data_IF_886046034571
#
_entry.id   IF_886046034571
#
_cell.length_a   1.000
_cell.length_b   1.000
_cell.length_c   1.000
_cell.angle_alpha   90.00
_cell.angle_beta   90.00
_cell.angle_gamma   90.00
#
_symmetry.space_group_name_H-M   'P 1'
#
loop_
_entity.id
_entity.type
_entity.pdbx_description
1 polymer ?
#
# COMPACT_ATOMS: atom_id res chain seq x y z
N UNK A 1 -31.97 12.11 -16.00
CA UNK A 1 -32.23 11.80 -15.04
C UNK A 1 -30.42 11.88 -14.89
N UNK A 2 -29.75 12.07 -13.72
CA UNK A 2 -28.86 12.53 -12.93
C UNK A 2 -28.33 11.06 -12.37
N UNK A 3 -27.60 9.94 -12.49
CA UNK A 3 -27.01 8.64 -11.60
C UNK A 3 -26.38 9.71 -10.68
N UNK A 4 -27.22 9.04 -9.18
CA UNK A 4 -26.29 9.19 -8.06
C UNK A 4 -24.87 8.63 -8.57
N UNK A 5 -23.79 10.12 -8.36
CA UNK A 5 -22.17 9.71 -8.30
C UNK A 5 -21.60 8.87 -7.52
N UNK A 6 -21.66 7.74 -7.62
CA UNK A 6 -20.92 6.46 -6.87
C UNK A 6 -19.88 7.34 -5.95
N UNK A 7 -20.18 6.94 -4.31
CA UNK A 7 -19.00 7.64 -3.38
C UNK A 7 -18.39 6.53 -2.92
N UNK A 8 -16.96 7.08 -2.61
CA UNK A 8 -15.73 5.91 -2.44
C UNK A 8 -16.59 5.74 -0.79
N UNK A 9 -15.87 4.76 -0.47
CA UNK A 9 -16.36 4.69 1.23
C UNK A 9 -15.17 5.09 1.78
N UNK A 10 -15.42 5.87 2.98
CA UNK A 10 -14.26 6.69 3.68
C UNK A 10 -13.56 6.56 4.69
N UNK A 11 -12.57 5.93 4.28
CA UNK A 11 -11.21 5.10 4.85
C UNK A 11 -10.85 6.03 5.64
N UNK A 12 -10.37 5.45 6.99
CA UNK A 12 -10.01 6.51 8.45
C UNK A 12 -8.23 6.31 7.90
N UNK A 13 -7.50 7.07 7.87
CA UNK A 13 -6.10 6.99 8.02
C UNK A 13 -5.63 6.37 9.19
N UNK A 14 -6.44 6.14 10.42
CA UNK A 14 -5.73 5.27 11.51
C UNK A 14 -5.77 3.48 11.19
N UNK A 15 -6.44 3.25 10.08
CA UNK A 15 -6.23 2.08 9.06
C UNK A 15 -4.92 1.43 8.10
N UNK A 16 -4.05 2.63 8.41
CA UNK A 16 -2.75 2.53 7.61
C UNK A 16 -1.67 1.56 8.51
N UNK A 17 -2.20 1.45 9.74
CA UNK A 17 -1.10 0.61 11.29
C UNK A 17 -2.27 -0.23 11.85
N UNK A 18 -1.64 -0.82 12.98
CA UNK A 18 -2.78 -1.67 13.41
C UNK A 18 -3.57 -0.91 14.69
N UNK A 19 -4.72 -1.04 15.08
CA UNK A 19 -5.59 -1.10 16.12
C UNK A 19 -5.15 -0.87 17.50
N UNK A 20 -4.46 0.37 17.69
CA UNK A 20 -3.72 0.26 19.12
C UNK A 20 -5.07 0.79 20.36
N UNK A 21 -5.18 0.16 21.75
CA UNK A 21 -5.90 -0.08 22.51
C UNK A 21 -6.04 0.98 23.00
N UNK A 22 -4.56 2.09 23.20
CA UNK A 22 -4.98 3.37 23.94
C UNK A 22 -5.11 4.51 23.44
N UNK A 23 -4.63 4.67 21.50
CA UNK A 23 -4.98 5.44 20.56
C UNK A 23 -5.36 5.24 19.72
N UNK A 24 -6.99 5.76 19.28
CA UNK A 24 -7.16 4.91 18.03
C UNK A 24 -6.56 5.65 16.96
N UNK A 25 -5.95 6.13 16.79
CA UNK A 25 -5.09 7.03 15.69
C UNK A 25 -6.13 8.32 15.14
N UNK A 26 -5.99 8.50 13.80
CA UNK A 26 -6.83 10.17 13.24
C UNK A 26 -7.45 9.74 12.80
N UNK A 27 -9.41 10.34 12.80
CA UNK A 27 -10.52 9.99 12.55
C UNK A 27 -10.64 10.31 11.10
N UNK A 28 -9.88 11.25 10.56
CA UNK A 28 -9.54 11.89 9.27
C UNK A 28 -9.48 10.75 8.19
N UNK A 29 -10.22 10.99 6.81
CA UNK A 29 -9.97 9.88 6.04
C UNK A 29 -9.22 10.29 5.29
N UNK A 30 -8.50 8.71 4.49
CA UNK A 30 -7.38 9.13 3.41
C UNK A 30 -8.35 9.95 2.37
N UNK A 31 -7.42 10.42 1.33
CA UNK A 31 -7.50 11.24 0.30
C UNK A 31 -7.84 10.00 -0.91
N UNK A 32 -8.93 10.38 -2.07
CA UNK A 32 -8.60 9.34 -3.11
C UNK A 32 -8.50 10.28 -4.30
N UNK A 33 -7.16 9.70 -5.11
CA UNK A 33 -6.42 8.65 -4.64
C UNK A 33 -5.49 8.85 -3.38
N UNK A 34 -4.99 7.86 -2.72
CA UNK A 34 -3.88 8.28 -1.81
C UNK A 34 -2.21 8.06 -2.02
N UNK A 35 -1.65 8.68 -1.68
CA UNK A 35 -0.15 8.11 -2.48
C UNK A 35 0.82 8.72 -0.36
N UNK A 36 1.28 7.40 0.13
CA UNK A 36 1.72 7.88 1.36
C UNK A 36 3.59 7.35 0.88
N UNK A 37 4.38 8.33 1.44
CA UNK A 37 5.52 7.93 1.07
C UNK A 37 6.73 7.82 2.78
N UNK A 38 7.16 7.12 2.77
CA UNK A 38 7.99 7.27 4.28
C UNK A 38 7.66 5.96 4.73
N UNK A 39 8.57 5.45 6.03
CA UNK A 39 8.44 4.43 6.99
C UNK A 39 7.18 4.05 7.22
N UNK A 40 6.50 3.15 6.72
CA UNK A 40 5.41 1.95 6.80
C UNK A 40 5.78 0.78 7.71
N UNK A 41 4.77 -0.08 8.27
CA UNK A 41 4.90 -1.23 8.82
C UNK A 41 4.41 -2.27 7.46
N UNK A 42 5.26 -3.34 6.97
CA UNK A 42 4.91 -4.25 6.01
C UNK A 42 3.58 -4.86 5.99
N UNK A 43 3.19 -4.71 7.07
CA UNK A 43 1.32 -5.39 7.26
C UNK A 43 0.73 -4.21 7.33
N UNK A 44 0.95 -2.85 6.81
CA UNK A 44 0.01 -1.86 6.97
C UNK A 44 -0.88 -2.19 5.55
N UNK A 45 -0.51 -2.37 4.27
CA UNK A 45 -1.30 -2.88 3.15
C UNK A 45 -2.81 -3.38 3.47
N UNK A 46 -2.12 -4.89 4.48
CA UNK A 46 -2.91 -6.01 4.76
C UNK A 46 -4.30 -4.89 6.06
N UNK A 47 -3.80 -4.37 6.87
CA UNK A 47 -4.26 -3.39 8.05
C UNK A 47 -5.35 -3.13 7.50
N UNK A 48 -5.03 -1.82 6.17
CA UNK A 48 -5.58 -1.25 5.23
C UNK A 48 -6.96 -1.97 4.55
N UNK A 49 -6.95 -3.27 3.93
CA UNK A 49 -7.67 -3.91 3.04
C UNK A 49 -8.65 -4.89 4.12
N UNK A 50 -7.92 -5.13 5.46
CA UNK A 50 -8.84 -5.41 6.09
C UNK A 50 -10.15 -4.58 6.95
N UNK A 51 -9.76 -3.20 7.10
CA UNK A 51 -10.24 -1.98 7.44
C UNK A 51 -11.71 -1.85 6.27
N UNK A 52 -10.83 -1.93 5.22
CA UNK A 52 -12.04 -1.64 3.93
C UNK A 52 -13.34 -2.66 4.14
N UNK A 53 -13.01 -3.61 4.14
CA UNK A 53 -13.48 -5.19 4.04
C UNK A 53 -14.70 -4.87 5.10
N UNK A 54 -14.18 -4.43 6.27
CA UNK A 54 -15.27 -4.25 7.23
C UNK A 54 -16.46 -2.56 7.01
N UNK A 55 -15.19 -1.71 6.60
CA UNK A 55 -16.66 -0.90 6.16
C UNK A 55 -17.74 -1.15 4.66
N UNK A 56 -16.88 -1.88 4.32
CA UNK A 56 -17.73 -2.17 2.72
C UNK A 56 -19.05 -3.43 3.45
N UNK A 57 -18.63 -4.65 4.30
CA UNK A 57 -19.27 -5.31 4.99
C UNK A 57 -20.72 -4.58 6.11
N UNK A 58 -20.17 -3.34 6.60
CA UNK A 58 -21.18 -2.60 7.19
C UNK A 58 -21.98 -2.10 6.67
N UNK A 59 -21.50 -1.36 5.53
CA UNK A 59 -22.58 -0.61 4.37
C UNK A 59 -23.70 -1.54 3.99
N UNK A 60 -23.33 -2.61 3.84
CA UNK A 60 -24.50 -3.66 2.59
C UNK A 60 -25.15 -4.04 3.70
N UNK A 61 -24.62 -4.22 5.01
CA UNK A 61 -25.75 -4.73 5.81
C UNK A 61 -26.94 -3.57 6.31
N UNK A 62 -26.28 -2.09 5.71
CA UNK A 62 -26.97 -1.15 6.27
C UNK A 62 -27.87 -0.90 5.49
N UNK A 63 -27.66 -1.01 4.35
CA UNK A 63 -28.56 -1.09 2.72
C UNK A 63 -29.76 -2.32 3.25
N UNK A 64 -29.57 -3.49 3.87
CA UNK A 64 -30.38 -4.85 3.56
C UNK A 64 -31.58 -4.33 5.18
N UNK A 65 -31.15 -3.69 5.94
CA UNK A 65 -31.95 -3.67 7.09
C UNK A 65 -32.85 -1.98 6.82
N UNK A 66 -32.34 -1.02 5.73
CA UNK A 66 -33.29 -0.42 5.75
C UNK A 66 -34.19 -0.57 4.33
N UNK A 67 -33.96 -1.21 3.68
CA UNK A 67 -35.03 -1.88 2.87
C UNK A 67 -36.35 -3.18 2.90
N UNK A 68 -35.69 -3.50 4.48
CA UNK A 68 -36.48 -4.60 4.72
C UNK A 68 -37.50 -3.98 5.40
N UNK A 69 -37.01 -2.03 6.01
CA UNK A 69 -38.08 -1.25 7.00
C UNK A 69 -39.00 -1.18 6.01
N UNK A 70 -39.00 -0.72 4.01
CA UNK A 70 -39.58 0.14 3.53
C UNK A 70 -40.90 -0.78 3.05
N UNK A 71 -40.58 -2.36 2.63
CA UNK A 71 -41.35 -3.18 2.16
C UNK A 71 -42.41 -3.87 2.96
N UNK A 72 -42.60 -3.16 4.16
CA UNK A 72 -43.32 -3.50 5.30
C UNK A 72 -44.74 -3.11 5.20
N UNK A 73 -45.03 -3.24 4.18
CA UNK A 73 -46.64 -2.96 3.66
C UNK A 73 -47.53 -3.48 3.04
N UNK A 74 -46.51 -4.83 2.44
CA UNK A 74 -47.46 -6.13 2.38
C UNK A 74 -47.92 -7.51 3.33
N UNK A 75 -49.68 -6.59 3.61
CA UNK A 75 -50.20 -7.83 4.89
C UNK A 75 -49.94 -9.13 4.61
N UNK A 76 -49.85 -9.68 5.68
CA UNK A 76 -50.27 -11.17 5.61
C UNK A 76 -49.22 -12.20 7.02
N UNK A 77 -49.76 -12.28 8.17
CA UNK A 77 -49.63 -13.02 9.24
C UNK A 77 -48.48 -13.83 9.59
N UNK A 78 -48.46 -14.02 11.05
CA UNK A 78 -47.27 -15.10 12.17
C UNK A 78 -46.18 -14.56 12.28
N UNK A 79 -45.96 -13.95 13.16
CA UNK A 79 -45.40 -14.02 14.57
C UNK A 79 -45.01 -15.21 14.93
N UNK A 80 -43.99 -15.98 14.86
CA UNK A 80 -43.55 -16.94 15.87
C UNK A 80 -41.72 -16.77 16.06
N UNK A 81 -41.47 -16.27 17.06
CA UNK A 81 -39.76 -16.59 17.64
C UNK A 81 -38.99 -16.36 17.10
N UNK A 82 -38.29 -14.77 17.10
CA UNK A 82 -37.40 -14.70 17.00
C UNK A 82 -36.68 -15.01 17.99
N UNK A 83 -36.36 -16.25 18.70
CA UNK A 83 -34.61 -15.98 19.71
C UNK A 83 -33.95 -15.52 18.87
N UNK A 84 -33.23 -14.59 19.79
CA UNK A 84 -31.67 -13.64 19.77
C UNK A 84 -30.90 -14.80 19.48
N UNK A 85 -30.62 -15.01 18.58
CA UNK A 85 -29.34 -16.41 17.82
C UNK A 85 -28.30 -16.04 17.13
N UNK A 86 -27.10 -16.34 18.50
CA UNK A 86 -25.95 -15.58 18.18
C UNK A 86 -25.54 -15.71 16.02
N UNK A 87 -24.58 -14.84 16.08
CA UNK A 87 -24.02 -14.57 14.48
C UNK A 87 -23.68 -15.81 14.03
N UNK A 88 -23.84 -16.52 13.27
CA UNK A 88 -23.73 -18.07 12.26
C UNK A 88 -23.14 -17.02 10.85
N UNK A 89 -22.26 -17.02 11.20
CA UNK A 89 -20.71 -16.86 10.01
C UNK A 89 -21.16 -16.95 8.50
N UNK A 90 -22.30 -17.72 8.58
CA UNK A 90 -22.75 -17.77 6.83
C UNK A 90 -22.97 -16.23 6.03
N UNK A 91 -23.85 -15.68 7.10
CA UNK A 91 -24.37 -14.28 5.84
C UNK A 91 -22.58 -13.47 5.26
N UNK A 92 -21.74 -13.79 5.67
CA UNK A 92 -21.10 -12.84 5.80
C UNK A 92 -19.94 -13.10 4.47
N UNK A 93 -20.12 -14.74 3.81
CA UNK A 93 -19.44 -15.17 2.61
C UNK A 93 -20.06 -14.94 1.45
N UNK A 94 -20.99 -14.33 1.65
CA UNK A 94 -21.61 -13.54 -0.03
C UNK A 94 -21.43 -11.76 -0.52
N UNK A 95 -20.25 -11.49 0.44
CA UNK A 95 -20.25 -9.74 0.02
C UNK A 95 -19.39 -10.01 -1.56
N UNK A 96 -19.88 -9.30 -2.13
CA UNK A 96 -18.70 -9.14 -3.56
C UNK A 96 -17.46 -8.32 -3.38
N UNK A 97 -17.33 -7.48 -2.61
CA UNK A 97 -16.25 -6.70 -2.51
C UNK A 97 -15.63 -7.37 -2.12
N UNK A 98 -14.03 -7.24 -2.73
CA UNK A 98 -12.71 -7.48 -2.80
C UNK A 98 -11.73 -6.26 -3.02
N UNK A 99 -10.95 -6.80 -2.39
CA UNK A 99 -9.37 -5.81 -2.43
C UNK A 99 -8.16 -6.55 -3.38
N UNK A 100 -7.38 -5.66 -4.48
CA UNK A 100 -6.47 -6.03 -5.02
C UNK A 100 -5.52 -5.51 -4.26
N UNK A 101 -4.26 -6.14 -3.87
CA UNK A 101 -3.11 -6.23 -3.13
C UNK A 101 -1.92 -6.42 -4.41
N UNK A 102 -1.31 -5.38 -4.96
CA UNK A 102 0.57 -5.73 -5.75
C UNK A 102 1.25 -5.05 -5.10
N UNK A 103 2.33 -6.22 -5.31
CA UNK A 103 3.31 -6.15 -4.88
C UNK A 103 4.38 -6.64 -5.25
N UNK A 104 6.12 -6.21 -5.37
CA UNK A 104 7.02 -6.80 -5.65
C UNK A 104 7.09 -8.40 -5.55
N UNK A 105 8.36 -8.48 -5.64
CA UNK A 105 8.48 -10.01 -5.51
C UNK A 105 8.09 -10.52 -4.28
N UNK A 106 7.53 -11.84 -4.27
CA UNK A 106 6.77 -12.52 -3.18
C UNK A 106 7.52 -12.62 -1.71
N UNK A 107 8.85 -13.29 -2.08
CA UNK A 107 9.95 -13.16 -1.12
C UNK A 107 10.11 -12.40 -0.15
N UNK A 108 10.71 -10.92 -1.14
CA UNK A 108 10.79 -10.03 -0.67
C UNK A 108 9.74 -9.40 0.39
N UNK A 109 8.45 -9.80 -0.19
CA UNK A 109 7.41 -9.25 1.09
C UNK A 109 7.13 -10.04 2.43
N UNK A 110 7.19 -11.41 1.61
CA UNK A 110 6.84 -12.20 2.99
C UNK A 110 8.51 -12.31 4.08
N UNK A 111 9.13 -12.45 3.41
CA UNK A 111 10.20 -11.75 4.09
C UNK A 111 10.19 -10.54 5.35
N UNK A 112 9.66 -9.93 4.14
CA UNK A 112 9.80 -8.09 5.28
C UNK A 112 8.33 -8.04 6.70
N UNK A 113 7.32 -9.10 6.30
CA UNK A 113 6.26 -9.30 7.07
C UNK A 113 6.91 -10.15 8.19
N UNK A 114 7.53 -11.62 7.93
CA UNK A 114 8.31 -12.37 8.90
C UNK A 114 9.07 -11.42 9.88
N UNK A 115 10.06 -10.31 8.98
CA UNK A 115 10.31 -10.49 9.92
C UNK A 115 10.10 -8.79 10.48
N UNK A 116 9.27 -8.37 10.74
CA UNK A 116 8.33 -7.89 11.10
C UNK A 116 7.97 -7.96 12.48
N UNK A 117 7.18 -9.40 12.23
CA UNK A 117 6.80 -10.02 13.40
C UNK A 117 5.34 -9.29 14.05
N UNK A 118 4.57 -8.47 13.66
CA UNK A 118 3.99 -7.61 13.74
C UNK A 118 2.86 -9.02 15.48
N UNK A 119 2.89 -7.91 16.21
CA UNK A 119 2.03 -8.72 17.60
C UNK A 119 0.18 -9.14 16.57
N UNK A 120 -0.18 -8.05 16.28
CA UNK A 120 -1.46 -8.12 16.04
C UNK A 120 -2.03 -8.93 14.89
N UNK A 121 -1.44 -9.36 13.92
CA UNK A 121 -1.29 -10.46 12.86
C UNK A 121 -0.92 -12.11 14.17
N UNK A 122 0.24 -11.91 15.08
CA UNK A 122 0.29 -12.91 15.70
C UNK A 122 -1.24 -13.75 16.68
N UNK A 123 -1.58 -12.31 17.52
CA UNK A 123 -3.00 -12.64 18.07
C UNK A 123 -4.17 -12.92 17.78
N UNK A 124 -4.41 -12.40 16.48
CA UNK A 124 -5.56 -12.20 15.68
C UNK A 124 -5.92 -12.84 13.98
N UNK A 125 -4.50 -13.09 13.73
CA UNK A 125 -4.35 -13.96 12.49
C UNK A 125 -5.36 -15.46 11.78
N UNK A 126 -5.19 -16.07 12.73
CA UNK A 126 -5.96 -17.30 13.12
C UNK A 126 -7.36 -16.97 13.84
N UNK A 127 -8.25 -15.83 13.57
CA UNK A 127 -9.28 -15.69 14.07
C UNK A 127 -9.93 -15.93 12.75
N UNK A 128 -11.22 -17.11 12.61
CA UNK A 128 -12.07 -17.14 11.31
C UNK A 128 -12.63 -15.76 10.32
N UNK A 129 -12.36 -14.76 11.24
CA UNK A 129 -13.30 -13.49 10.67
C UNK A 129 -12.29 -12.95 9.71
N UNK A 130 -11.16 -12.51 10.16
CA UNK A 130 -9.20 -12.69 9.94
C UNK A 130 -9.37 -13.25 8.03
N UNK A 131 -9.76 -14.88 8.76
CA UNK A 131 -9.54 -15.41 7.43
C UNK A 131 -10.31 -15.41 6.50
N UNK A 132 -11.58 -15.26 6.86
CA UNK A 132 -12.51 -15.05 5.55
C UNK A 132 -11.96 -13.48 4.94
N UNK A 133 -12.11 -13.01 5.45
CA UNK A 133 -11.99 -11.44 4.79
C UNK A 133 -10.65 -11.28 4.31
N UNK A 134 -9.09 -12.08 4.38
CA UNK A 134 -8.36 -12.29 3.66
C UNK A 134 -8.44 -13.23 2.62
N UNK A 135 -9.27 -13.90 2.20
CA UNK A 135 -9.79 -14.98 1.10
C UNK A 135 -10.35 -13.72 0.03
N UNK A 136 -10.74 -12.50 0.44
CA UNK A 136 -11.27 -11.53 -0.21
C UNK A 136 -9.91 -10.45 -0.84
N UNK A 137 -8.97 -10.51 -0.42
CA UNK A 137 -7.48 -10.00 -0.60
C UNK A 137 -7.23 -11.38 -2.01
N UNK A 138 -7.38 -10.02 -3.54
CA UNK A 138 -6.85 -11.06 -4.28
C UNK A 138 -5.02 -10.27 -4.06
N UNK A 139 -4.08 -11.17 -3.95
CA UNK A 139 -2.65 -10.56 -3.62
C UNK A 139 -1.88 -10.90 -5.32
N UNK A 140 -1.07 -10.25 -5.82
CA UNK A 140 -0.92 -10.42 -7.12
C UNK A 140 1.23 -9.72 -7.02
N UNK A 141 1.60 -10.34 -7.16
CA UNK A 141 3.36 -10.19 -7.00
C UNK A 141 4.07 -10.30 -8.48
N UNK A 142 4.58 -8.88 -8.79
CA UNK A 142 5.36 -8.20 -9.78
C UNK A 142 6.66 -8.59 -9.81
N UNK A 143 7.54 -9.26 -10.04
CA UNK A 143 8.95 -9.54 -10.02
C UNK A 143 9.36 -8.44 -10.91
N UNK A 144 9.04 -7.04 -11.42
CA UNK A 144 9.51 -5.74 -11.95
C UNK A 144 8.73 -4.89 -12.23
N UNK A 145 9.29 -3.98 -13.08
CA UNK A 145 8.01 -2.70 -13.13
C UNK A 145 7.41 -2.94 -14.50
N UNK A 146 7.98 -3.81 -15.14
CA UNK A 146 7.65 -4.26 -16.78
C UNK A 146 6.12 -5.04 -16.68
N UNK A 147 6.56 -6.27 -15.84
CA UNK A 147 5.62 -6.98 -15.01
C UNK A 147 4.36 -6.38 -14.78
N UNK A 148 4.70 -5.25 -13.62
CA UNK A 148 3.92 -4.25 -13.21
C UNK A 148 2.79 -3.64 -14.19
N UNK A 149 3.26 -3.40 -15.20
CA UNK A 149 2.97 -2.09 -16.16
C UNK A 149 2.09 -3.24 -17.27
N UNK A 150 2.55 -3.97 -17.18
CA UNK A 150 1.89 -5.52 -18.11
C UNK A 150 -0.07 -5.64 -17.12
N UNK A 151 0.56 -5.79 -15.92
CA UNK A 151 -0.58 -6.45 -15.29
C UNK A 151 -1.38 -5.27 -15.32
N UNK A 152 -1.20 -4.13 -14.82
CA UNK A 152 -2.17 -2.79 -15.23
C UNK A 152 -2.74 -2.31 -16.31
N UNK A 153 -1.74 -2.84 -17.32
CA UNK A 153 -2.49 -2.99 -18.63
C UNK A 153 -3.43 -3.34 -19.20
N UNK A 154 -3.36 -5.20 -18.98
CA UNK A 154 -4.16 -5.93 -19.17
C UNK A 154 -5.36 -6.25 -17.98
N UNK A 155 -5.48 -5.17 -17.17
CA UNK A 155 -6.54 -4.95 -16.47
C UNK A 155 -7.05 -4.40 -16.69
N UNK A 156 -6.45 -3.05 -16.80
CA UNK A 156 -7.53 -1.50 -17.41
C UNK A 156 -7.87 -2.32 -18.92
N UNK A 157 -7.82 -3.11 -19.75
CA UNK A 157 -8.00 -3.41 -21.38
C UNK A 157 -9.30 -5.34 -20.92
N UNK A 158 -8.76 -5.71 -19.92
CA UNK A 158 -10.07 -6.72 -19.99
C UNK A 158 -11.86 -6.26 -19.61
N UNK A 159 -12.15 -5.68 -20.92
CA UNK A 159 -13.57 -5.51 -20.78
C UNK A 159 -14.56 -6.71 -20.78
N UNK A 160 -14.69 -7.71 -20.87
CA UNK A 160 -14.98 -9.25 -21.34
C UNK A 160 -15.47 -10.16 -19.54
N UNK A 161 -16.14 -9.85 -19.04
CA UNK A 161 -16.71 -10.65 -17.99
C UNK A 161 -16.60 -12.06 -18.36
N UNK A 162 -16.84 -12.28 -19.78
CA UNK A 162 -17.05 -13.88 -20.25
C UNK A 162 -15.93 -13.79 -21.10
N UNK A 163 -15.47 -15.30 -20.72
CA UNK A 163 -14.56 -16.24 -21.77
C UNK A 163 -13.07 -16.02 -21.51
N UNK A 164 -12.10 -16.67 -20.13
CA UNK A 164 -11.45 -17.23 -20.02
C UNK A 164 -10.81 -17.41 -18.54
N UNK A 165 -10.39 -19.05 -18.32
CA UNK A 165 -9.84 -19.38 -17.21
C UNK A 165 -8.28 -18.78 -17.24
N UNK A 166 -8.39 -17.22 -17.88
CA UNK A 166 -6.90 -17.35 -17.70
C UNK A 166 -6.44 -16.28 -16.46
N UNK A 167 -4.62 -17.07 -15.79
CA UNK A 167 -4.37 -16.63 -14.08
C UNK A 167 -4.76 -14.54 -13.77
N UNK A 168 -4.72 -14.38 -15.09
CA UNK A 168 -4.48 -12.56 -14.95
C UNK A 168 -6.58 -12.12 -14.88
N UNK A 169 -7.45 -12.84 -14.60
CA UNK A 169 -8.80 -12.48 -14.44
C UNK A 169 -8.81 -12.22 -13.48
N UNK A 170 -9.79 -11.54 -12.80
CA UNK A 170 -10.37 -11.00 -11.30
C UNK A 170 -11.55 -12.07 -11.49
N UNK A 171 -11.53 -12.27 -10.10
CA UNK A 171 -12.79 -12.85 -9.84
C UNK A 171 -14.25 -11.86 -9.84
N UNK A 172 -13.93 -10.65 -10.04
CA UNK A 172 -14.69 -9.08 -9.62
C UNK A 172 -13.59 -8.03 -9.96
N UNK A 173 -14.74 -6.77 -10.03
CA UNK A 173 -13.80 -5.44 -9.64
C UNK A 173 -13.96 -5.21 -8.59
N UNK A 174 -12.29 -4.97 -8.09
CA UNK A 174 -11.93 -4.83 -6.58
C UNK A 174 -12.37 -3.43 -6.38
N UNK A 175 -12.96 -3.01 -5.04
CA UNK A 175 -13.49 -1.59 -4.75
C UNK A 175 -11.82 -1.16 -4.03
N UNK A 176 -11.11 -1.81 -3.45
CA UNK A 176 -10.01 -1.13 -3.26
C UNK A 176 -8.91 -1.70 -3.89
N UNK A 177 -7.73 -1.01 -4.63
CA UNK A 177 -6.46 -1.00 -5.44
C UNK A 177 -5.43 -0.68 -4.07
N UNK A 178 -4.78 -1.37 -3.99
CA UNK A 178 -3.54 -1.33 -3.04
C UNK A 178 -1.97 -1.47 -3.73
N UNK A 179 -1.16 -0.71 -4.40
CA UNK A 179 0.28 -0.63 -4.75
C UNK A 179 1.11 -0.81 -3.20
N UNK A 180 1.81 -1.53 -2.55
CA UNK A 180 2.84 -1.50 -2.21
C UNK A 180 4.20 -1.79 -2.47
N UNK A 181 5.08 -0.69 -2.00
CA UNK A 181 6.77 -0.30 -2.07
C UNK A 181 6.77 -0.63 -3.73
N UNK A 182 6.23 0.08 -4.77
CA UNK A 182 6.25 0.36 -6.13
C UNK A 182 7.64 0.63 -6.68
N UNK A 183 8.61 1.39 -5.89
CA UNK A 183 10.00 2.25 -6.16
C UNK A 183 10.42 1.08 -5.59
N UNK A 184 10.72 0.07 -5.24
CA UNK A 184 11.76 -0.99 -4.96
C UNK A 184 11.94 -1.97 -5.72
N UNK A 185 10.95 -1.59 -7.26
CA UNK A 185 10.91 -2.65 -8.30
C UNK A 185 12.31 -1.41 -9.24
N UNK A 186 12.24 -0.49 -9.10
CA UNK A 186 13.37 0.57 -9.57
C UNK A 186 14.77 0.64 -8.78
N UNK A 187 14.94 -0.18 -7.59
CA UNK A 187 15.89 -0.06 -6.85
C UNK A 187 16.85 -0.96 -6.94
N UNK A 188 18.37 -0.42 -6.58
CA UNK A 188 18.91 -1.81 -6.82
C UNK A 188 19.86 -1.99 -5.07
N UNK A 189 19.80 -2.98 -4.35
CA UNK A 189 20.91 -3.13 -3.19
C UNK A 189 22.39 -2.45 -2.86
N UNK A 190 23.00 -1.97 -2.06
CA UNK A 190 24.75 -1.16 -2.22
C UNK A 190 25.46 -2.79 -2.27
N UNK A 191 24.98 -3.86 -2.12
CA UNK A 191 25.12 -4.93 -2.05
C UNK A 191 25.45 -5.73 -3.65
N UNK A 192 24.46 -5.67 -4.01
CA UNK A 192 24.70 -6.02 -5.77
C UNK A 192 25.24 -5.01 -6.43
N UNK A 193 25.35 -3.53 -6.11
CA UNK A 193 26.37 -2.90 -6.97
C UNK A 193 27.84 -3.10 -6.62
N UNK A 194 27.84 -3.27 -5.39
CA UNK A 194 29.37 -3.85 -5.02
C UNK A 194 30.04 -4.60 -5.90
N UNK A 195 28.82 -5.85 -6.10
CA UNK A 195 29.67 -7.04 -6.42
C UNK A 195 29.77 -6.65 -8.29
N UNK A 196 29.34 -5.96 -8.99
CA UNK A 196 29.31 -5.37 -9.89
C UNK A 196 30.69 -4.28 -10.16
N UNK A 197 30.43 -3.53 -9.24
CA UNK A 197 31.57 -2.79 -9.62
C UNK A 197 33.19 -3.15 -9.53
N UNK A 198 33.23 -4.35 -8.05
CA UNK A 198 34.62 -5.14 -7.87
C UNK A 198 34.85 -5.99 -9.00
N UNK A 199 33.60 -6.41 -10.45
CA UNK A 199 34.46 -6.38 -11.29
C UNK A 199 35.01 -6.16 -12.49
N UNK A 200 35.16 -4.48 -11.98
CA UNK A 200 35.91 -3.29 -12.71
C UNK A 200 36.72 -2.44 -12.23
N UNK A 201 37.10 -3.15 -11.13
CA UNK A 201 37.84 -2.20 -10.47
C UNK A 201 38.97 -2.64 -9.38
N UNK A 202 39.62 -3.49 -9.23
CA UNK A 202 40.73 -3.63 -8.02
C UNK A 202 41.62 -2.46 -8.44
N UNK A 203 41.99 -1.89 -7.21
CA UNK A 203 42.67 -1.09 -6.53
C UNK A 203 42.01 0.16 -6.53
N UNK A 204 41.37 0.58 -5.20
CA UNK A 204 41.58 1.66 -4.61
C UNK A 204 40.66 1.93 -3.09
N UNK A 205 41.40 1.53 -1.73
CA UNK A 205 41.03 2.01 -0.89
C UNK A 205 40.62 3.07 -0.33
N UNK A 206 39.25 3.42 0.65
CA UNK A 206 38.76 4.74 0.76
C UNK A 206 37.25 4.14 1.34
N UNK A 207 36.91 4.19 2.37
CA UNK A 207 36.15 4.25 4.01
C UNK A 207 34.53 4.86 3.20
N UNK A 208 33.59 4.65 3.14
CA UNK A 208 32.41 4.30 3.34
C UNK A 208 31.85 4.47 4.81
N UNK A 209 31.17 5.85 5.16
CA UNK A 209 30.57 6.09 6.36
C UNK A 209 28.91 5.43 6.24
N UNK A 210 27.96 5.25 6.92
CA UNK A 210 26.63 5.13 7.70
C UNK A 210 25.59 4.02 6.65
N UNK A 211 25.81 2.76 7.41
CA UNK A 211 24.42 1.87 7.51
C UNK A 211 23.44 2.29 7.64
N UNK A 212 22.67 2.98 6.44
CA UNK A 212 21.45 3.17 6.48
C UNK A 212 20.79 1.98 5.40
N UNK A 213 19.73 1.23 5.88
CA UNK A 213 19.48 -0.24 4.65
C UNK A 213 19.17 0.55 2.69
N UNK A 214 20.53 0.29 2.56
CA UNK A 214 21.26 0.77 1.13
C UNK A 214 20.23 0.31 -0.12
N UNK A 215 19.33 0.76 -0.56
CA UNK A 215 18.58 1.07 -1.56
C UNK A 215 18.45 2.03 -2.24
N UNK A 216 19.36 2.38 -3.59
CA UNK A 216 18.73 3.35 -4.27
C UNK A 216 18.58 3.01 -5.55
N UNK A 217 17.57 4.02 -6.31
CA UNK A 217 16.90 4.05 -7.54
C UNK A 217 18.60 3.59 -8.69
N UNK A 218 18.28 2.98 -9.13
CA UNK A 218 19.06 2.35 -10.51
C UNK A 218 19.21 3.69 -11.75
N UNK A 219 20.58 4.06 -11.73
CA UNK A 219 21.15 5.17 -12.76
C UNK A 219 20.19 4.60 -13.50
N UNK A 220 20.10 3.94 -14.09
CA UNK A 220 19.18 4.06 -15.82
C UNK A 220 17.65 4.23 -15.73
N UNK A 221 17.25 4.64 -14.65
CA UNK A 221 15.65 4.50 -14.01
C UNK A 221 15.56 6.40 -13.99
N UNK A 222 14.66 6.93 -14.86
CA UNK A 222 14.30 7.93 -14.90
C UNK A 222 12.85 8.19 -14.16
N UNK A 223 12.78 9.62 -13.49
CA UNK A 223 10.83 10.06 -12.79
C UNK A 223 10.02 9.27 -13.50
N UNK A 224 10.21 9.65 -15.09
CA UNK A 224 8.71 8.97 -16.01
C UNK A 224 8.46 7.65 -15.81
N UNK A 225 9.90 6.77 -15.57
CA UNK A 225 9.60 5.47 -15.59
C UNK A 225 8.54 5.20 -14.43
N UNK A 226 8.71 5.49 -13.66
CA UNK A 226 7.97 5.27 -12.19
C UNK A 226 6.60 6.00 -11.99
N UNK A 227 6.68 7.40 -12.78
CA UNK A 227 5.18 7.91 -13.10
C UNK A 227 4.34 7.37 -14.05
N UNK A 228 5.22 6.92 -15.27
CA UNK A 228 4.41 5.66 -15.95
C UNK A 228 3.46 4.81 -15.21
N UNK A 229 4.08 4.09 -14.40
CA UNK A 229 3.34 2.91 -13.88
C UNK A 229 2.73 3.30 -12.82
N UNK A 230 2.70 4.74 -11.94
CA UNK A 230 1.01 5.29 -11.32
C UNK A 230 0.21 6.05 -12.22
N UNK A 231 0.33 6.44 -12.95
CA UNK A 231 -0.72 6.38 -13.81
C UNK A 231 -1.48 5.63 -15.09
N UNK A 232 -0.63 4.67 -15.10
CA UNK A 232 -1.28 3.17 -15.48
C UNK A 232 -2.16 2.69 -14.31
N UNK A 233 -1.33 2.46 -13.05
CA UNK A 233 -2.48 2.40 -11.56
C UNK A 233 -3.69 2.87 -11.67
N UNK A 234 -3.66 4.21 -11.83
CA UNK A 234 -4.58 5.54 -11.47
C UNK A 234 -5.91 5.47 -12.76
N UNK A 235 -5.46 4.68 -13.64
CA UNK A 235 -5.86 4.37 -14.96
C UNK A 235 -6.74 2.85 -15.13
N UNK A 236 -6.08 2.02 -14.30
CA UNK A 236 -6.75 0.76 -13.96
C UNK A 236 -7.75 0.96 -12.89
N UNK A 237 -7.43 1.83 -11.79
CA UNK A 237 -8.85 2.17 -10.60
C UNK A 237 -9.95 2.68 -11.45
N UNK A 238 -9.60 3.94 -12.22
CA UNK A 238 -10.53 4.35 -13.09
C UNK A 238 -11.27 3.22 -13.31
N UNK A 239 -10.97 2.73 -14.70
CA UNK A 239 -11.41 1.51 -14.97
C UNK A 239 -12.26 0.57 -14.70
N UNK A 240 -12.07 -0.23 -13.34
CA UNK A 240 -13.06 -0.30 -12.61
C UNK A 240 -13.75 0.15 -12.11
N UNK A 241 -14.10 1.21 -11.92
CA UNK A 241 -15.11 1.86 -11.30
C UNK A 241 -15.94 2.60 -12.11
N UNK A 242 -15.60 2.42 -13.53
CA UNK A 242 -16.28 2.93 -14.86
C UNK A 242 -17.03 1.07 -15.19
N UNK A 243 -16.65 0.06 -14.96
CA UNK A 243 -17.35 -1.16 -15.41
C UNK A 243 -18.50 -1.69 -14.29
N UNK A 244 -18.44 -0.86 -12.90
CA UNK A 244 -19.59 -0.72 -11.97
C UNK A 244 -20.08 0.41 -11.73
N UNK A 245 -20.78 1.49 -12.38
CA UNK A 245 -20.85 2.73 -11.86
C UNK A 245 -22.07 2.61 -11.11
N UNK A 246 -22.96 1.59 -10.65
CA UNK A 246 -23.92 1.94 -10.06
C UNK A 246 -23.11 1.46 -8.62
N UNK A 247 -22.22 0.50 -8.55
CA UNK A 247 -21.10 0.42 -7.45
C UNK A 247 -20.42 1.54 -6.75
N UNK A 248 -19.79 1.54 -5.59
CA UNK A 248 -18.57 1.78 -4.82
C UNK A 248 -17.23 2.56 -6.18
N UNK A 249 -17.33 3.77 -5.93
CA UNK A 249 -16.28 3.77 -6.83
C UNK A 249 -14.94 3.24 -6.28
N UNK A 250 -13.98 2.69 -7.25
CA UNK A 250 -12.97 1.90 -6.86
C UNK A 250 -11.54 2.79 -6.40
N UNK A 251 -10.89 2.63 -4.92
CA UNK A 251 -9.77 4.04 -4.55
C UNK A 251 -8.68 3.09 -4.52
N UNK A 252 -7.94 3.85 -5.16
CA UNK A 252 -6.35 3.83 -5.51
C UNK A 252 -5.39 3.91 -3.90
N UNK A 253 -5.00 3.38 -3.39
CA UNK A 253 -3.52 3.85 -2.62
C UNK A 253 -2.55 3.12 -3.13
N UNK A 254 -1.33 4.23 -3.02
CA UNK A 254 0.34 4.00 -2.87
C UNK A 254 0.73 4.03 -1.89
N UNK A 255 1.79 3.11 -1.24
CA UNK A 255 2.44 3.12 -0.22
C UNK A 255 3.80 2.84 -0.58
N UNK A 256 4.55 3.65 -0.17
CA UNK A 256 6.34 3.74 -0.39
C UNK A 256 7.15 3.57 0.74
N UNK A 257 7.22 2.72 1.29
CA UNK A 257 7.76 2.64 2.88
C UNK A 257 9.45 3.21 2.43
N UNK A 258 10.13 2.69 1.29
CA UNK A 258 11.40 2.52 0.90
C UNK A 258 11.70 4.65 0.29
N UNK A 259 10.27 4.92 0.43
CA UNK A 259 10.84 6.40 -0.32
C UNK A 259 11.11 7.80 1.25
N UNK A 260 11.94 8.43 1.05
CA UNK A 260 11.58 9.78 1.49
C UNK A 260 11.34 10.68 1.14
N UNK A 261 11.03 12.22 2.04
CA UNK A 261 10.68 13.01 0.77
C UNK A 261 11.99 13.78 -0.25
N UNK A 262 12.54 13.17 0.26
CA UNK A 262 13.84 14.07 -0.84
C UNK A 262 14.75 12.72 -1.75
N UNK A 263 14.01 11.83 -1.54
CA UNK A 263 13.98 11.07 -3.28
C UNK A 263 14.01 11.56 -4.15
N UNK A 264 15.03 11.81 -4.97
CA UNK A 264 14.74 12.24 -6.42
C UNK A 264 15.34 11.47 -7.40
N UNK A 265 14.75 11.06 -8.59
CA UNK A 265 14.65 10.64 -9.91
C UNK A 265 15.48 11.74 -11.10
N UNK A 266 15.87 11.11 -12.25
CA UNK A 266 16.57 11.78 -12.88
C UNK A 266 15.77 11.83 -14.20
N UNK A 267 15.59 13.31 -14.51
CA UNK A 267 14.64 13.50 -16.22
C UNK A 267 14.76 12.80 -17.17
N UNK A 268 15.86 12.67 -17.37
CA UNK A 268 16.08 12.23 -18.69
C UNK A 268 17.20 10.81 -18.10
N UNK A 269 17.10 10.19 -19.04
CA UNK A 269 18.56 8.88 -18.86
C UNK A 269 20.09 9.44 -18.53
N UNK A 270 20.68 9.26 -18.20
CA UNK A 270 22.58 9.74 -17.94
C UNK A 270 22.69 8.96 -19.90
N UNK A 271 23.19 10.17 -20.21
CA UNK A 271 24.06 10.24 -21.56
C UNK A 271 24.67 9.15 -21.83
N UNK A 272 24.68 8.01 -22.60
CA UNK A 272 26.33 7.66 -22.67
C UNK A 272 26.86 8.38 -23.23
N UNK A 273 27.95 9.01 -22.89
CA UNK A 273 28.87 10.02 -23.71
C UNK A 273 30.22 8.87 -23.63
N UNK A 274 30.31 8.68 -24.68
CA UNK A 274 31.54 7.70 -25.03
C UNK A 274 32.74 8.19 -24.46
N UNK A 275 33.52 7.39 -24.11
CA UNK A 275 34.92 7.22 -24.57
C UNK A 275 35.69 7.51 -25.49
N UNK A 276 36.09 9.07 -25.21
CA UNK A 276 36.76 10.00 -25.79
C UNK A 276 37.63 10.75 -25.19
N UNK A 277 38.71 10.31 -25.14
CA UNK A 277 39.42 11.00 -25.13
C UNK A 277 40.23 12.62 -25.46
N UNK A 278 40.30 13.57 -24.32
CA UNK A 278 40.75 14.65 -25.15
C UNK A 278 40.35 15.85 -24.16
N UNK A 279 41.09 16.08 -23.56
CA UNK A 279 41.49 17.51 -22.62
C UNK A 279 40.24 18.86 -23.16
N UNK A 280 39.03 19.08 -22.06
CA UNK A 280 38.79 20.52 -21.82
C UNK A 280 37.98 20.55 -20.86
N UNK A 281 38.05 21.17 -19.56
CA UNK A 281 37.18 21.42 -18.21
C UNK A 281 35.99 21.86 -19.07
N UNK A 282 34.82 21.08 -19.30
CA UNK A 282 33.66 21.05 -19.38
C UNK A 282 33.08 20.97 -18.37
N UNK A 283 32.44 21.70 -17.71
CA UNK A 283 31.25 21.63 -16.55
C UNK A 283 30.19 20.71 -16.92
N UNK A 284 30.71 19.06 -16.15
CA UNK A 284 29.61 18.14 -16.63
C UNK A 284 28.23 18.61 -16.58
N UNK A 285 27.15 18.82 -17.59
CA UNK A 285 26.13 19.01 -17.65
C UNK A 285 25.43 18.66 -16.50
N UNK A 286 24.95 19.44 -15.50
CA UNK A 286 23.95 19.19 -14.19
C UNK A 286 22.85 18.66 -14.15
N UNK A 287 23.11 17.07 -13.86
CA UNK A 287 21.55 16.37 -14.43
C UNK A 287 20.81 17.02 -13.62
N UNK A 288 19.62 16.95 -13.91
CA UNK A 288 18.32 17.70 -13.28
C UNK A 288 17.62 16.53 -13.07
N UNK A 289 17.33 16.41 -11.64
CA UNK A 289 16.60 15.50 -11.17
C UNK A 289 15.37 16.24 -10.70
N UNK A 290 14.06 15.85 -10.19
CA UNK A 290 12.92 15.43 -10.03
C UNK A 290 12.75 14.83 -8.63
N UNK A 291 12.41 15.74 -7.39
CA UNK A 291 12.05 15.20 -6.40
C UNK A 291 10.61 13.90 -6.61
N UNK A 292 10.33 12.72 -6.14
CA UNK A 292 8.76 11.34 -6.51
C UNK A 292 8.03 12.15 -5.97
N UNK A 293 8.33 12.72 -4.60
CA UNK A 293 7.39 13.77 -3.87
C UNK A 293 6.33 14.58 -4.72
N UNK A 294 7.15 15.19 -5.40
CA UNK A 294 6.64 16.38 -6.66
C UNK A 294 6.00 15.90 -7.88
N UNK A 295 6.85 14.90 -8.37
CA UNK A 295 5.99 13.90 -9.07
C UNK A 295 4.66 12.99 -8.79
N UNK A 296 4.42 12.69 -7.69
CA UNK A 296 3.06 12.23 -7.21
C UNK A 296 2.28 13.57 -7.27
N UNK A 297 2.52 14.69 -6.51
CA UNK A 297 1.70 15.42 -5.96
C UNK A 297 1.05 15.51 -7.38
N UNK A 298 1.83 16.12 -8.34
CA UNK A 298 1.24 16.47 -9.59
C UNK A 298 0.52 15.57 -10.25
N UNK A 299 0.88 14.13 -10.58
CA UNK A 299 0.21 13.01 -10.69
C UNK A 299 -1.42 12.78 -10.37
N UNK A 300 -0.86 13.04 -8.66
CA UNK A 300 -2.25 12.37 -7.72
C UNK A 300 -3.32 13.27 -7.51
N UNK A 301 -2.75 14.46 -7.54
CA UNK A 301 -2.82 16.03 -6.32
C UNK A 301 -2.15 15.89 -5.32
N UNK A 302 -1.94 17.33 -4.72
CA UNK A 302 -1.13 17.98 -3.85
C UNK A 302 -2.03 17.50 -2.61
N UNK A 303 -2.95 17.66 -2.05
CA UNK A 303 -3.76 17.41 -1.01
C UNK A 303 -3.99 16.07 -0.88
N UNK A 304 -3.82 15.32 -1.50
CA UNK A 304 -3.80 13.17 -1.79
C UNK A 304 -2.01 12.78 -1.70
N UNK A 305 -1.32 13.43 -1.27
CA UNK A 305 -0.03 13.06 -0.96
C UNK A 305 0.26 13.04 0.73
N UNK A 306 1.08 12.32 1.34
CA UNK A 306 1.29 12.22 2.72
C UNK A 306 2.97 11.51 2.70
N UNK A 307 3.10 12.25 3.58
CA UNK A 307 4.49 11.98 3.93
C UNK A 307 4.97 12.04 5.56
N UNK A 308 5.39 10.49 5.70
CA UNK A 308 5.87 10.00 7.11
C UNK A 308 7.60 10.32 7.46
N UNK A 309 7.33 11.04 8.21
CA UNK A 309 8.81 11.57 8.00
C UNK A 309 9.88 10.94 9.74
N UNK A 310 10.53 10.50 9.75
CA UNK A 310 11.44 9.70 11.49
C UNK A 310 11.45 11.41 12.06
N UNK A 311 11.61 11.03 13.44
CA UNK A 311 11.68 12.11 14.17
C UNK A 311 13.08 11.72 14.94
N UNK A 312 14.15 12.00 15.11
CA UNK A 312 15.16 11.72 15.77
C UNK A 312 16.07 10.67 15.00
N UNK A 313 17.60 10.99 15.55
CA UNK A 313 18.64 9.69 15.35
C UNK A 313 18.15 8.34 15.09
N UNK A 314 18.19 7.44 14.25
CA UNK A 314 18.05 6.22 14.36
C UNK A 314 18.88 5.11 15.57
N UNK A 315 19.26 5.72 17.12
CA UNK A 315 19.76 5.23 17.73
C UNK A 315 19.25 4.81 18.91
N UNK A 316 18.42 5.44 18.91
CA UNK A 316 16.66 5.76 20.21
C UNK A 316 15.97 4.65 20.10
N UNK A 317 15.50 3.62 20.26
CA UNK A 317 14.44 2.76 20.69
C UNK A 317 13.67 3.37 21.45
N UNK A 318 12.52 3.96 21.68
CA UNK A 318 11.78 3.81 20.45
C UNK A 318 11.60 4.91 18.98
N UNK A 319 11.22 4.85 18.18
CA UNK A 319 11.59 5.50 17.35
C UNK A 319 10.37 6.32 16.84
N UNK A 320 10.26 7.60 16.74
CA UNK A 320 9.58 8.39 16.27
C UNK A 320 9.10 8.98 14.85
N UNK A 321 7.87 8.76 14.55
CA UNK A 321 7.40 9.34 13.14
C UNK A 321 6.23 9.91 13.06
N UNK A 322 6.70 10.95 12.64
CA UNK A 322 5.42 12.23 12.23
C UNK A 322 5.09 12.01 10.84
N UNK A 323 3.62 11.51 10.96
CA UNK A 323 2.59 11.43 9.16
C UNK A 323 2.32 13.32 9.17
N UNK A 324 2.44 13.65 7.98
CA UNK A 324 1.88 14.93 7.58
C UNK A 324 0.78 14.49 6.07
N UNK A 325 -0.29 14.54 6.17
CA UNK A 325 -1.31 15.00 5.30
C UNK A 325 -1.87 16.18 4.42
N UNK A 326 -1.45 16.04 3.16
CA UNK A 326 -1.94 17.72 2.38
C UNK A 326 -3.45 18.45 3.03
N UNK A 327 -4.19 17.05 2.76
CA UNK A 327 -5.63 17.62 3.10
C UNK A 327 -6.48 17.85 4.34
N UNK A 328 -5.27 17.05 5.71
CA UNK A 328 -5.88 17.31 6.54
C UNK A 328 -5.47 18.96 7.71
N UNK A 329 -4.53 19.05 7.23
CA UNK A 329 -3.37 20.64 7.23
C UNK A 329 -2.95 19.82 8.82
N UNK A 330 -2.69 18.61 9.18
CA UNK A 330 -2.27 18.25 10.37
C UNK A 330 -0.84 17.14 10.13
N UNK A 331 -0.26 16.92 11.24
CA UNK A 331 0.35 16.04 11.89
C UNK A 331 0.20 15.41 12.71
N UNK A 332 0.21 13.75 12.50
CA UNK A 332 0.13 12.55 13.38
C UNK A 332 1.38 11.87 13.63
N UNK A 333 1.33 12.00 14.72
CA UNK A 333 2.66 10.92 15.74
C UNK A 333 2.04 9.75 15.55
N UNK A 334 3.45 8.85 15.35
CA UNK A 334 3.60 7.10 15.14
C UNK A 334 4.64 7.05 15.93
N UNK A 335 4.74 5.99 16.54
CA UNK A 335 5.86 5.46 17.53
C UNK A 335 5.59 3.81 16.81
N UNK A 336 6.97 3.66 16.38
CA UNK A 336 7.47 2.46 16.63
C UNK A 336 8.43 1.45 17.73
N UNK A 337 8.28 0.57 18.20
CA UNK A 337 8.53 0.20 19.28
C UNK A 337 9.13 -1.28 19.36
N UNK A 338 9.98 -1.96 19.94
CA UNK A 338 10.26 -3.80 20.14
C UNK A 338 9.41 -3.70 21.23
N UNK A 339 8.39 -4.61 21.22
CA UNK A 339 8.07 -5.07 22.62
C UNK A 339 8.02 -6.31 23.30
N UNK A 340 8.11 -7.08 24.30
CA UNK A 340 8.22 -8.31 24.71
C UNK A 340 7.52 -9.40 24.09
N UNK A 341 7.97 -10.85 23.47
CA UNK A 341 7.10 -11.42 23.14
C UNK A 341 5.96 -11.66 24.10
N UNK A 342 5.01 -12.59 23.87
CA UNK A 342 3.67 -13.09 24.34
C UNK A 342 3.98 -14.40 25.20
N UNK A 343 3.09 -14.12 25.54
CA UNK A 343 3.67 -15.85 26.95
C UNK A 343 3.46 -17.42 26.00
N UNK A 344 3.71 -17.16 24.85
CA UNK A 344 3.73 -18.61 24.53
C UNK A 344 4.99 -18.99 23.46
N UNK A 345 6.39 -18.12 23.80
CA UNK A 345 7.46 -18.22 23.55
C UNK A 345 8.42 -18.62 25.19
N UNK A 346 8.65 -19.98 25.07
CA UNK A 346 9.25 -20.59 26.17
C UNK A 346 10.26 -19.50 26.90
N UNK A 347 10.94 -18.54 25.76
CA UNK A 347 11.69 -17.50 26.47
C UNK A 347 11.41 -16.19 26.86
N UNK A 348 10.68 -15.80 28.23
CA UNK A 348 9.96 -14.96 27.94
C UNK A 348 11.15 -13.52 27.98
N UNK A 349 12.24 -13.47 28.01
CA UNK A 349 12.74 -12.21 27.65
C UNK A 349 13.50 -11.89 26.74
N UNK A 350 13.45 -12.72 25.71
CA UNK A 350 13.60 -11.75 24.37
C UNK A 350 12.52 -10.89 23.48
N UNK A 351 13.04 -9.74 23.52
CA UNK A 351 12.36 -9.16 22.78
C UNK A 351 11.62 -9.20 21.24
N UNK A 352 10.38 -9.66 21.03
CA UNK A 352 10.19 -10.20 19.50
C UNK A 352 9.09 -9.29 18.98
N UNK A 353 9.38 -9.13 17.80
CA UNK A 353 8.70 -8.50 16.94
C UNK A 353 8.23 -6.72 17.07
N UNK A 354 7.92 -6.03 15.65
CA UNK A 354 7.71 -4.38 16.05
C UNK A 354 6.37 -4.48 16.16
N UNK A 355 5.85 -3.09 16.62
CA UNK A 355 4.95 -2.77 16.92
C UNK A 355 4.63 -1.08 16.67
N UNK A 356 3.68 -0.79 15.86
CA UNK A 356 3.18 0.40 15.51
C UNK A 356 2.41 1.05 16.39
N UNK A 357 2.20 2.42 17.09
CA UNK A 357 1.22 2.98 17.42
C UNK A 357 1.15 4.23 17.23
N UNK A 358 -0.36 4.92 17.17
CA UNK A 358 -0.47 6.33 17.07
C UNK A 358 -0.49 7.10 18.24
N UNK A 359 -0.17 8.21 18.52
CA UNK A 359 0.60 8.72 19.61
C UNK A 359 -0.62 10.10 19.97
#
# INVERSE_FOLDING_TARGET
>A
MVLPEARPLHLPLSSIIPPSGPNPGPPHTLPVPSYILGPLPPTSPLHLALRYLDLADDATREDCASNARHGSNSQGSNSQNMTRGEHDGKGALNTPTRVLLVTGPKAAFQDAIESEDERWFREHGGWMSVIQKLKRIDMRFCPSAKHLQLLLTLLSKNQSRQANADSHTLDGCPGLVILWNVAELFMVSSTDTELQENKVKEDKNGNSPGCSSGKQFNASICISDYLNVLAAARETANHFSSIDPSGLSTQLVVMEPNLTAHSSLPVLPPSAQGESSGVSSRQAPREKRIFVVDGARHLMGESNVAVIQQQGEEQEVPTEYELTVGRAQGTFAMKRQRRKGGDWTAQQDELHGWEWEWE
#
